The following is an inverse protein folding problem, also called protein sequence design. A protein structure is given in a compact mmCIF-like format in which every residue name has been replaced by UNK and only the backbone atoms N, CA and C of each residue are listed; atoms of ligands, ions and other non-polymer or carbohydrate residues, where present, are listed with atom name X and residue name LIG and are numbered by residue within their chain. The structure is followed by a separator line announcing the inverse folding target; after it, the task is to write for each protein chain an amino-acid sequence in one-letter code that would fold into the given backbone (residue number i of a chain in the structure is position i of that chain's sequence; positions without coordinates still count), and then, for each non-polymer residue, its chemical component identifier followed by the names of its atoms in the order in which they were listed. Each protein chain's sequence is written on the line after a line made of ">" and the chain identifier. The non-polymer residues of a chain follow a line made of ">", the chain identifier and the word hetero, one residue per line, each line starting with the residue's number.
data_IF_366906205460
#
_entry.id   IF_366906205460
#
_cell.length_a   1.000
_cell.length_b   1.000
_cell.length_c   1.000
_cell.angle_alpha   90.00
_cell.angle_beta   90.00
_cell.angle_gamma   90.00
#
_symmetry.space_group_name_H-M   'P 1'
#
loop_
_entity.id
_entity.type
_entity.pdbx_description
1 polymer ?
#
# COMPACT_ATOMS: atom_id res chain seq x y z
N UNK A 1 -21.06 30.09 -4.53
CA UNK A 1 -19.71 29.71 -4.41
C UNK A 1 -19.72 28.28 -3.74
N UNK A 2 -19.94 27.49 -4.06
CA UNK A 2 -20.43 25.56 -3.19
C UNK A 2 -19.07 25.35 -2.48
N UNK A 3 -18.91 25.78 -1.17
CA UNK A 3 -18.23 25.29 -0.41
C UNK A 3 -17.36 24.24 -0.58
N UNK A 4 -18.48 22.69 -0.80
CA UNK A 4 -18.24 21.76 -1.45
C UNK A 4 -17.53 21.50 -2.57
N UNK A 5 -17.15 22.42 -3.56
CA UNK A 5 -16.29 22.51 -4.61
C UNK A 5 -15.29 23.38 -4.38
N UNK A 6 -14.76 23.93 -3.09
CA UNK A 6 -13.49 24.47 -2.59
C UNK A 6 -12.66 23.35 -1.82
N UNK A 7 -14.07 22.30 -1.01
CA UNK A 7 -12.99 21.66 -0.48
C UNK A 7 -12.51 20.19 -1.15
N UNK A 8 -13.40 19.56 -2.35
CA UNK A 8 -12.92 19.36 -3.51
C UNK A 8 -11.61 19.17 -4.21
N UNK A 9 -11.16 20.92 -4.62
CA UNK A 9 -10.22 21.27 -4.89
C UNK A 9 -8.79 20.80 -4.40
N UNK A 10 -9.03 21.48 -2.79
CA UNK A 10 -7.79 21.26 -2.02
C UNK A 10 -7.81 19.81 -1.90
N UNK A 11 -8.44 19.28 -1.85
CA UNK A 11 -8.64 17.86 -1.46
C UNK A 11 -7.67 17.02 -2.56
N UNK A 12 -7.77 17.89 -4.16
CA UNK A 12 -7.10 17.43 -5.25
C UNK A 12 -5.74 17.75 -5.14
N UNK A 13 -5.59 19.09 -4.94
CA UNK A 13 -4.10 19.95 -4.93
C UNK A 13 -3.32 19.05 -3.96
N UNK A 14 -4.15 18.73 -2.19
CA UNK A 14 -3.21 18.31 -1.46
C UNK A 14 -2.56 16.95 -0.97
N UNK A 15 -3.76 15.76 -1.40
CA UNK A 15 -3.73 14.64 -1.72
C UNK A 15 -2.92 13.46 -2.99
N UNK A 16 -2.68 14.43 -3.87
CA UNK A 16 -1.60 14.07 -4.74
C UNK A 16 -2.07 12.77 -5.73
N UNK A 17 -2.64 11.57 -4.67
CA UNK A 17 -3.20 10.75 -6.08
C UNK A 17 -3.97 10.99 -6.91
N UNK A 18 -4.64 12.24 -6.89
CA UNK A 18 -5.64 12.75 -8.01
C UNK A 18 -4.37 13.88 -9.25
N UNK A 19 -3.44 14.63 -8.79
CA UNK A 19 -2.11 15.28 -9.10
C UNK A 19 -1.64 14.33 -10.03
N UNK A 20 -1.36 13.26 -9.26
CA UNK A 20 -0.24 12.30 -10.48
C UNK A 20 -0.73 11.56 -11.66
N UNK A 21 -0.22 12.17 -12.70
CA UNK A 21 -0.34 11.82 -14.25
C UNK A 21 -0.68 10.45 -14.25
N UNK A 22 -2.01 9.99 -14.96
CA UNK A 22 -2.78 8.51 -15.22
C UNK A 22 -1.30 7.72 -14.87
N UNK A 23 -0.52 7.92 -15.56
CA UNK A 23 0.87 6.63 -15.86
C UNK A 23 1.05 6.72 -14.09
N UNK A 24 1.45 7.90 -13.05
CA UNK A 24 2.07 7.72 -11.81
C UNK A 24 1.22 7.57 -11.00
N UNK A 25 -0.03 7.17 -11.20
CA UNK A 25 -1.26 6.22 -10.25
C UNK A 25 -0.84 4.76 -10.67
N UNK A 26 -0.64 4.36 -11.61
CA UNK A 26 -0.67 3.07 -12.10
C UNK A 26 0.89 2.67 -11.07
N UNK A 27 1.65 3.03 -11.54
CA UNK A 27 3.55 2.92 -11.15
C UNK A 27 3.02 3.15 -9.44
N UNK A 28 2.65 3.91 -8.96
CA UNK A 28 2.24 4.18 -7.47
C UNK A 28 1.25 2.72 -6.81
N UNK A 29 0.29 2.25 -7.32
CA UNK A 29 -0.46 0.92 -7.23
C UNK A 29 -0.26 -0.22 -7.60
N UNK A 30 1.19 -0.15 -8.53
CA UNK A 30 1.76 -1.51 -8.82
C UNK A 30 3.03 -1.74 -7.92
N UNK A 31 3.74 -0.81 -7.05
CA UNK A 31 4.79 -0.61 -6.43
C UNK A 31 3.96 -0.99 -4.98
N UNK A 32 2.74 -0.30 -4.54
CA UNK A 32 2.59 -0.99 -3.18
C UNK A 32 2.66 -2.30 -3.64
N UNK A 33 1.65 -2.79 -4.65
CA UNK A 33 1.20 -4.48 -4.63
C UNK A 33 2.07 -5.01 -4.14
N UNK A 34 3.60 -5.00 -5.08
CA UNK A 34 4.77 -5.69 -4.75
C UNK A 34 5.55 -5.57 -3.37
N UNK A 35 5.03 -4.39 -3.23
CA UNK A 35 5.71 -4.30 -1.95
C UNK A 35 4.98 -5.11 -0.56
N UNK A 36 3.62 -5.37 -1.04
CA UNK A 36 3.08 -6.12 0.20
C UNK A 36 2.95 -7.61 -0.10
N UNK A 37 3.28 -7.74 -1.37
CA UNK A 37 3.33 -8.96 -1.73
C UNK A 37 4.93 -9.75 -1.45
N UNK A 38 6.05 -8.79 -0.93
CA UNK A 38 7.31 -9.45 -0.88
C UNK A 38 7.20 -9.31 0.77
N UNK A 39 6.32 -8.46 1.04
CA UNK A 39 6.33 -8.36 2.88
C UNK A 39 6.00 -9.68 3.33
N UNK A 40 4.73 -9.69 2.33
CA UNK A 40 3.56 -11.10 2.68
C UNK A 40 4.67 -12.58 2.39
N UNK A 41 5.20 -12.36 1.66
CA UNK A 41 6.21 -13.71 1.46
C UNK A 41 7.15 -13.72 1.96
N UNK A 42 8.11 -12.90 2.37
CA UNK A 42 8.72 -12.57 3.63
C UNK A 42 8.25 -12.83 5.24
N UNK A 43 7.22 -12.05 5.66
CA UNK A 43 6.60 -12.45 6.28
C UNK A 43 6.21 -13.79 6.66
N UNK A 44 5.44 -14.47 6.20
CA UNK A 44 4.97 -15.69 5.81
C UNK A 44 6.25 -16.77 5.78
N UNK A 45 7.59 -16.52 5.03
CA UNK A 45 8.63 -17.11 5.45
C UNK A 45 9.45 -17.16 6.89
N UNK A 46 8.97 -16.23 7.38
CA UNK A 46 9.79 -16.12 8.89
C UNK A 46 8.43 -16.64 10.14
N UNK A 47 7.31 -16.65 9.59
CA UNK A 47 6.11 -17.35 10.20
C UNK A 47 6.15 -18.40 10.11
N UNK A 48 6.76 -19.48 9.34
CA UNK A 48 6.31 -20.75 8.81
C UNK A 48 7.47 -21.20 9.77
N UNK A 49 9.03 -20.60 9.75
CA UNK A 49 10.68 -20.89 10.43
C UNK A 49 10.19 -20.86 11.65
N UNK A 50 9.50 -19.93 12.35
CA UNK A 50 8.71 -19.62 13.81
C UNK A 50 8.09 -21.08 14.07
N UNK A 51 7.27 -21.61 13.29
CA UNK A 51 6.53 -22.16 13.60
C UNK A 51 6.80 -23.74 13.60
N UNK A 52 7.65 -23.91 12.76
CA UNK A 52 8.09 -25.18 12.75
C UNK A 52 9.27 -25.24 14.03
N UNK A 53 9.61 -24.27 14.28
CA UNK A 53 10.54 -24.05 15.36
C UNK A 53 9.76 -24.59 16.71
N UNK A 54 8.32 -23.74 17.27
CA UNK A 54 7.59 -23.96 18.12
C UNK A 54 6.91 -25.12 18.00
N UNK A 55 6.81 -25.76 16.92
CA UNK A 55 5.93 -27.30 16.94
C UNK A 55 7.28 -28.64 16.74
N UNK A 56 8.57 -28.07 16.98
CA UNK A 56 9.82 -28.86 17.13
C UNK A 56 9.71 -29.10 18.99
N UNK A 57 9.09 -27.72 20.04
CA UNK A 57 9.71 -27.68 21.51
C UNK A 57 8.57 -28.30 21.92
N UNK A 58 7.57 -28.81 21.24
CA UNK A 58 6.09 -29.35 21.92
C UNK A 58 6.08 -30.75 21.45
#
# INVERSE_FOLDING_TARGET
>A
MNWVQRKIYLYNVTFGLYMLDWWERYLFNTLVVVLLWFLCYNGSRYLMEFGKSVRRLW
#
